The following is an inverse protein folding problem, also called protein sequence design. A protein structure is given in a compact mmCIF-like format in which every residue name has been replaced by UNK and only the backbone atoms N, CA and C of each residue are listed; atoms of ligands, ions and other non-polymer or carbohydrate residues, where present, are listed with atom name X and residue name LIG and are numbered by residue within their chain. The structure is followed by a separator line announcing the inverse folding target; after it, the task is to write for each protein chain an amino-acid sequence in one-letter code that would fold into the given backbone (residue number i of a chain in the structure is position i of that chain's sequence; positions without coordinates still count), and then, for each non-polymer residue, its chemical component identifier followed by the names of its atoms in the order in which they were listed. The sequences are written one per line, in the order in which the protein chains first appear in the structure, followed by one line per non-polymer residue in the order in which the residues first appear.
data_IF_346268337485
#
_entry.id   IF_346268337485
#
_cell.length_a   1.000
_cell.length_b   1.000
_cell.length_c   1.000
_cell.angle_alpha   90.00
_cell.angle_beta   90.00
_cell.angle_gamma   90.00
#
_symmetry.space_group_name_H-M   'P 1'
#
loop_
_entity.id
_entity.type
_entity.pdbx_description
1 polymer ?
#
# COMPACT_ATOMS: atom_id res chain seq x y z
N UNK A 1 -15.77 3.29 11.67
CA UNK A 1 -15.46 3.56 10.23
C UNK A 1 -15.40 2.70 9.32
N UNK A 2 -15.67 2.60 8.25
CA UNK A 2 -15.90 1.51 7.20
C UNK A 2 -14.54 0.68 7.46
N UNK A 3 -13.49 1.28 7.02
CA UNK A 3 -11.96 0.94 7.12
C UNK A 3 -11.05 2.05 8.46
N UNK A 4 -10.29 1.53 8.92
CA UNK A 4 -8.90 1.55 9.29
C UNK A 4 -7.52 1.30 8.69
N UNK A 5 -6.68 1.82 8.32
CA UNK A 5 -5.37 1.83 7.81
C UNK A 5 -4.31 1.87 8.53
N UNK A 6 -3.25 1.14 8.16
CA UNK A 6 -1.97 1.94 9.16
C UNK A 6 -0.98 1.09 8.02
N UNK A 7 0.22 2.51 7.84
CA UNK A 7 1.09 2.28 6.30
C UNK A 7 1.66 3.60 6.13
N UNK A 8 2.82 3.61 5.04
CA UNK A 8 3.38 4.37 5.11
C UNK A 8 2.97 5.53 3.91
N UNK A 9 3.11 6.79 4.66
CA UNK A 9 2.99 7.68 4.18
C UNK A 9 3.74 8.62 3.20
N UNK A 10 3.32 8.59 1.77
CA UNK A 10 4.43 8.72 0.88
C UNK A 10 3.66 9.97 -0.20
N UNK A 11 4.39 11.13 -0.05
CA UNK A 11 3.97 11.75 -1.53
C UNK A 11 4.53 11.60 -2.95
N UNK A 12 3.61 11.05 -3.87
CA UNK A 12 3.97 10.79 -5.02
C UNK A 12 4.45 11.66 -5.80
N UNK A 13 5.69 11.28 -6.39
CA UNK A 13 6.37 12.61 -7.52
C UNK A 13 6.12 11.80 -9.21
N UNK A 14 4.84 12.03 -9.84
CA UNK A 14 5.02 11.16 -11.66
C UNK A 14 5.25 12.06 -12.28
N UNK A 15 6.57 10.89 -13.07
CA UNK A 15 6.94 11.67 -14.36
C UNK A 15 7.03 10.11 -15.86
N UNK A 16 6.94 11.22 -16.33
CA UNK A 16 6.81 10.09 -17.84
C UNK A 16 8.10 10.37 -18.10
N UNK A 17 8.08 8.85 -18.45
CA UNK A 17 9.84 8.56 -18.90
C UNK A 17 9.67 7.74 -20.46
N UNK A 18 10.77 7.36 -20.99
CA UNK A 18 10.90 6.20 -21.73
C UNK A 18 11.61 5.12 -21.71
N UNK A 19 11.51 4.01 -21.72
CA UNK A 19 12.25 2.52 -21.56
C UNK A 19 14.11 2.25 -21.36
N UNK A 20 14.40 3.59 -22.48
CA UNK A 20 15.76 3.92 -22.48
C UNK A 20 16.32 4.79 -21.42
N UNK A 21 15.31 5.57 -20.95
CA UNK A 21 16.00 6.54 -20.00
C UNK A 21 16.06 5.93 -18.56
N UNK A 22 14.77 4.66 -17.97
CA UNK A 22 15.01 3.80 -16.93
C UNK A 22 16.27 2.98 -17.06
N UNK A 23 16.48 3.11 -18.16
CA UNK A 23 17.75 1.62 -18.24
C UNK A 23 18.78 2.83 -18.47
N UNK A 24 19.17 3.81 -18.62
CA UNK A 24 19.62 4.80 -18.28
C UNK A 24 20.38 4.93 -16.63
N UNK A 25 19.00 5.36 -15.87
CA UNK A 25 19.11 5.54 -14.45
C UNK A 25 19.48 3.97 -13.94
N UNK A 26 19.22 3.12 -14.40
CA UNK A 26 19.09 1.64 -13.98
C UNK A 26 17.75 1.25 -12.88
N UNK A 27 17.28 1.41 -13.22
CA UNK A 27 15.62 1.36 -12.60
C UNK A 27 14.80 -0.07 -13.33
N UNK A 28 14.86 -0.79 -12.52
CA UNK A 28 13.80 -1.85 -12.91
C UNK A 28 12.48 -1.34 -13.16
N UNK A 29 11.62 -2.07 -14.73
CA UNK A 29 10.74 -1.85 -15.12
C UNK A 29 9.74 -2.38 -13.81
N UNK A 30 8.56 -1.71 -13.43
CA UNK A 30 7.60 -2.55 -12.86
C UNK A 30 7.59 -2.83 -11.44
N UNK A 31 8.46 -2.31 -11.07
CA UNK A 31 8.95 -3.16 -9.22
C UNK A 31 9.09 -1.60 -8.53
N UNK A 32 8.93 -1.82 -7.13
CA UNK A 32 9.05 -1.18 -6.23
C UNK A 32 10.77 -1.22 -5.53
N UNK A 33 11.11 0.03 -6.03
CA UNK A 33 12.91 -0.05 -5.37
C UNK A 33 12.97 0.99 -3.97
N UNK A 34 13.07 0.39 -3.09
CA UNK A 34 13.57 1.42 -2.00
C UNK A 34 14.90 1.97 -2.50
N UNK A 35 14.77 3.43 -2.22
CA UNK A 35 15.84 4.03 -2.83
C UNK A 35 16.55 5.19 -1.62
N UNK A 36 17.72 5.35 -1.34
CA UNK A 36 18.20 6.78 -0.45
C UNK A 36 17.92 7.99 -1.16
N UNK A 37 17.88 9.22 0.13
CA UNK A 37 17.77 10.62 -0.41
C UNK A 37 18.57 10.83 -1.35
N UNK A 38 20.21 10.49 -1.45
CA UNK A 38 21.14 10.85 -2.39
C UNK A 38 20.46 10.04 -3.92
N UNK A 39 20.41 8.91 -3.70
CA UNK A 39 19.81 8.40 -4.99
C UNK A 39 18.55 9.10 -5.63
N UNK A 40 17.65 9.40 -5.17
CA UNK A 40 16.43 10.22 -5.56
C UNK A 40 16.85 11.58 -5.96
N UNK A 41 17.20 12.13 -5.34
CA UNK A 41 18.00 13.76 -5.49
C UNK A 41 18.40 13.34 -7.30
N UNK A 42 19.47 12.25 -7.45
CA UNK A 42 20.18 12.22 -8.83
C UNK A 42 19.41 12.04 -9.44
N UNK A 43 18.38 10.75 -9.40
CA UNK A 43 17.36 10.82 -10.38
C UNK A 43 16.69 11.77 -10.84
N UNK A 44 16.11 12.81 -9.80
CA UNK A 44 15.20 14.10 -10.39
C UNK A 44 16.43 14.85 -11.06
N UNK A 45 17.55 15.10 -10.81
CA UNK A 45 18.38 15.88 -11.44
C UNK A 45 18.34 15.51 -13.10
N UNK A 46 18.63 14.25 -13.52
CA UNK A 46 18.76 13.50 -14.98
C UNK A 46 17.43 13.94 -15.46
N UNK A 47 16.27 13.81 -14.89
CA UNK A 47 14.37 14.49 -15.16
C UNK A 47 14.11 16.08 -14.87
N UNK A 48 15.28 16.51 -14.70
CA UNK A 48 14.79 18.21 -14.87
C UNK A 48 14.34 18.86 -15.51
N UNK A 49 14.32 18.47 -16.80
CA UNK A 49 13.54 19.16 -18.12
C UNK A 49 11.78 18.20 -18.00
N UNK A 50 11.77 17.15 -17.07
CA UNK A 50 10.63 16.60 -17.29
C UNK A 50 9.59 16.97 -15.66
N UNK A 51 10.32 17.18 -14.70
CA UNK A 51 9.82 17.99 -13.75
C UNK A 51 8.64 19.34 -13.93
N UNK A 52 8.68 19.90 -15.40
CA UNK A 52 7.83 20.80 -15.53
C UNK A 52 6.08 20.42 -16.03
N UNK A 53 6.71 18.97 -15.56
CA UNK A 53 5.54 18.15 -16.00
C UNK A 53 4.71 17.25 -14.77
N UNK A 54 5.80 17.09 -13.73
CA UNK A 54 5.06 15.92 -12.73
C UNK A 54 4.53 17.01 -11.92
N UNK A 55 3.62 15.36 -11.64
CA UNK A 55 2.21 15.69 -10.51
C UNK A 55 2.70 15.52 -9.28
N UNK A 56 2.49 16.12 -8.23
CA UNK A 56 2.57 15.49 -6.89
C UNK A 56 1.06 15.47 -5.97
N UNK A 57 1.10 14.42 -5.51
CA UNK A 57 -0.34 13.57 -4.98
C UNK A 57 0.48 13.34 -3.63
N UNK A 58 -0.27 12.88 -2.68
CA UNK A 58 -0.57 11.99 -1.81
C UNK A 58 -0.48 10.54 -2.50
N UNK A 59 0.16 9.62 -1.64
CA UNK A 59 0.38 8.54 -2.52
C UNK A 59 0.30 7.29 -0.93
N UNK A 60 1.05 6.41 -1.45
CA UNK A 60 0.73 5.25 -0.52
C UNK A 60 0.23 3.83 -0.64
N UNK A 61 -0.01 2.79 -0.02
CA UNK A 61 -0.80 1.70 -0.38
C UNK A 61 -1.91 1.82 0.25
N UNK A 62 -1.64 2.26 1.84
CA UNK A 62 -2.39 2.28 2.40
C UNK A 62 -3.69 3.53 2.37
N UNK A 63 -2.83 4.72 2.38
CA UNK A 63 -3.68 5.92 2.02
C UNK A 63 -4.57 5.91 1.11
N UNK A 64 -3.74 5.63 -0.21
CA UNK A 64 -4.90 5.39 -1.37
C UNK A 64 -5.95 4.69 -1.51
N UNK A 65 -5.80 3.43 -0.48
CA UNK A 65 -7.08 2.94 -0.43
C UNK A 65 -8.23 3.83 0.66
N UNK A 66 -7.99 4.37 1.57
CA UNK A 66 -8.49 5.06 2.55
C UNK A 66 -9.23 6.20 1.80
N UNK A 67 -8.35 6.72 1.13
CA UNK A 67 -9.06 8.16 0.22
C UNK A 67 -9.75 7.13 -0.70
N UNK A 68 -9.50 6.61 -1.39
CA UNK A 68 -10.57 5.80 -2.42
C UNK A 68 -11.89 5.62 -1.90
N UNK A 69 -11.80 4.71 -0.63
CA UNK A 69 -12.70 4.38 -0.03
C UNK A 69 -13.60 5.59 0.82
N UNK A 70 -13.20 6.63 0.70
CA UNK A 70 -13.74 7.86 1.52
C UNK A 70 -14.32 8.51 0.50
N UNK A 71 -14.00 8.74 -0.60
CA UNK A 71 -14.28 9.09 -2.03
C UNK A 71 -15.44 8.29 -2.05
N UNK A 72 -16.30 7.17 -2.32
CA UNK A 72 -17.22 6.28 -2.23
C UNK A 72 -18.09 6.66 -0.78
N UNK A 73 -17.91 7.50 -0.03
CA UNK A 73 -19.03 7.65 0.77
C UNK A 73 -18.69 6.78 1.62
N UNK A 74 -17.83 6.24 2.07
CA UNK A 74 -17.65 5.42 3.40
C UNK A 74 -16.30 5.61 4.37
N UNK A 75 -16.66 6.09 5.44
CA UNK A 75 -15.66 6.88 6.67
C UNK A 75 -14.92 6.02 6.25
N UNK A 76 -13.52 6.84 6.77
CA UNK A 76 -11.84 6.03 6.90
C UNK A 76 -11.10 6.78 7.48
N UNK A 77 -10.25 5.89 8.54
CA UNK A 77 -8.91 6.27 9.00
C UNK A 77 -7.49 5.86 8.48
N UNK A 78 -6.80 6.72 9.13
CA UNK A 78 -5.45 6.79 8.10
C UNK A 78 -4.80 6.68 9.21
N UNK A 79 -3.55 5.95 9.90
CA UNK A 79 -2.62 6.00 11.13
C UNK A 79 -1.11 6.09 9.83
N UNK A 80 -0.62 7.08 10.47
CA UNK A 80 0.73 6.98 9.26
C UNK A 80 1.59 8.20 9.92
N UNK A 81 2.84 8.43 9.42
CA UNK A 81 3.61 8.79 9.88
C UNK A 81 4.11 10.33 8.65
N UNK A 82 3.82 11.72 8.81
CA UNK A 82 4.56 12.63 7.93
C UNK A 82 5.68 13.91 8.93
N UNK A 83 6.44 14.67 8.13
CA UNK A 83 7.55 15.39 8.53
C UNK A 83 6.47 16.75 8.80
N UNK A 84 7.31 17.68 9.38
CA UNK A 84 7.00 19.11 9.30
C UNK A 84 7.71 19.60 8.18
N UNK A 85 6.99 19.59 6.96
CA UNK A 85 7.79 20.02 5.67
C UNK A 85 6.65 19.99 4.98
N UNK A 86 6.85 20.64 3.66
CA UNK A 86 6.03 20.77 2.70
C UNK A 86 5.10 19.63 1.66
N UNK A 87 6.02 18.55 1.80
CA UNK A 87 5.36 17.18 1.30
C UNK A 87 4.91 16.77 2.47
N UNK A 88 4.64 16.86 3.68
CA UNK A 88 3.71 16.21 4.72
C UNK A 88 2.59 17.41 4.94
N UNK A 89 2.90 18.79 4.65
CA UNK A 89 1.71 19.56 4.08
C UNK A 89 0.31 18.80 2.99
N UNK A 90 0.77 18.81 2.39
CA UNK A 90 0.08 17.47 0.99
C UNK A 90 -0.33 16.54 1.49
N UNK A 91 0.38 15.79 2.10
CA UNK A 91 -0.72 14.37 2.05
C UNK A 91 -1.19 15.04 3.09
N UNK A 92 -1.41 15.24 4.20
CA UNK A 92 -2.72 16.15 5.01
C UNK A 92 -3.59 16.77 4.67
N UNK A 93 -3.29 17.80 3.75
CA UNK A 93 -4.14 18.38 2.59
C UNK A 93 -4.92 17.00 2.42
N UNK A 94 -4.53 16.23 1.36
CA UNK A 94 -5.39 15.54 0.81
C UNK A 94 -6.13 14.25 1.20
N UNK A 95 -5.86 14.27 2.44
CA UNK A 95 -6.39 13.11 3.42
C UNK A 95 -8.14 14.30 4.13
N UNK A 96 -7.59 14.78 4.57
CA UNK A 96 -8.62 15.88 5.12
C UNK A 96 -9.57 16.22 3.79
N UNK A 97 -8.80 16.52 2.54
CA UNK A 97 -9.81 17.43 1.42
C UNK A 97 -10.89 15.87 1.37
N UNK A 98 -10.29 14.57 1.51
CA UNK A 98 -10.79 13.16 0.74
C UNK A 98 -11.98 13.29 1.74
N UNK A 99 -12.02 13.36 2.99
CA UNK A 99 -12.65 13.26 4.59
C UNK A 99 -11.91 12.14 5.05
N UNK A 100 -10.90 11.82 5.27
CA UNK A 100 -10.11 10.87 5.58
C UNK A 100 -9.43 10.88 6.95
N UNK A 101 -10.12 10.42 8.23
CA UNK A 101 -9.50 10.90 9.38
C UNK A 101 -8.18 10.24 10.10
N UNK A 102 -7.29 10.99 11.08
CA UNK A 102 -6.28 10.86 11.43
C UNK A 102 -5.70 11.42 12.38
N UNK A 103 -4.94 10.90 13.10
CA UNK A 103 -4.16 10.75 14.07
C UNK A 103 -2.83 12.21 14.49
N UNK A 104 -2.30 12.63 13.17
CA UNK A 104 -1.72 13.20 13.18
C UNK A 104 -2.13 14.72 13.80
N UNK A 105 -1.34 14.86 14.74
CA UNK A 105 -1.85 16.07 15.56
C UNK A 105 -0.18 16.83 15.64
N UNK A 106 0.65 16.03 16.17
CA UNK A 106 2.33 16.42 16.13
C UNK A 106 2.91 15.55 15.18
N UNK A 107 3.52 16.71 14.66
CA UNK A 107 4.51 16.51 13.18
C UNK A 107 5.97 16.38 13.73
N UNK A 108 7.05 15.58 13.45
CA UNK A 108 8.61 15.06 13.77
C UNK A 108 9.04 16.59 12.69
N UNK A 109 9.87 17.45 13.50
CA UNK A 109 10.81 18.49 12.75
C UNK A 109 12.07 17.57 12.62
N UNK A 110 12.28 16.80 12.79
CA UNK A 110 13.34 15.47 12.42
C UNK A 110 13.23 14.88 11.57
N UNK A 111 14.07 14.83 10.46
CA UNK A 111 13.68 13.88 9.37
C UNK A 111 13.12 14.51 7.95
N UNK A 112 12.77 13.56 6.85
CA UNK A 112 11.54 14.22 6.06
C UNK A 112 10.44 13.38 5.76
N UNK A 113 9.65 14.10 5.11
CA UNK A 113 8.01 13.41 4.62
C UNK A 113 8.62 12.44 3.39
N UNK A 114 7.90 10.77 3.63
CA UNK A 114 8.45 9.86 2.99
C UNK A 114 8.20 10.35 0.99
N UNK A 115 8.25 9.82 0.23
CA UNK A 115 8.32 10.20 -1.26
C UNK A 115 8.65 8.90 -2.03
N UNK A 116 7.73 9.08 -3.36
CA UNK A 116 7.67 8.10 -4.29
C UNK A 116 7.95 8.48 -5.51
N UNK A 117 9.05 8.26 -6.57
CA UNK A 117 9.27 8.77 -8.03
C UNK A 117 8.51 7.78 -8.68
N UNK A 118 7.69 8.07 -9.31
CA UNK A 118 6.73 7.15 -9.77
C UNK A 118 7.37 7.50 -11.70
N UNK A 119 7.95 6.29 -12.15
CA UNK A 119 8.52 6.49 -13.62
C UNK A 119 7.77 5.57 -14.34
N UNK A 120 6.65 6.49 -15.47
CA UNK A 120 5.46 6.04 -15.82
C UNK A 120 6.36 6.01 -18.04
N UNK A 121 6.22 4.80 -17.97
CA UNK A 121 6.33 4.31 -19.53
C UNK A 121 5.07 4.20 -20.43
N UNK A 122 5.89 4.76 -21.64
CA UNK A 122 4.61 4.51 -22.82
C UNK A 122 3.08 3.82 -22.70
N UNK A 123 3.34 2.41 -22.42
CA UNK A 123 2.49 1.45 -21.97
C UNK A 123 1.97 1.30 -20.76
N UNK A 124 2.34 2.46 -19.90
CA UNK A 124 1.28 2.52 -18.86
C UNK A 124 2.16 1.89 -17.57
N UNK A 125 2.72 1.79 -17.67
CA UNK A 125 3.67 0.49 -16.74
C UNK A 125 4.76 1.46 -15.52
N UNK A 126 4.21 1.20 -14.37
CA UNK A 126 4.91 1.83 -13.46
C UNK A 126 6.31 1.65 -12.80
N UNK A 127 7.31 1.96 -12.61
CA UNK A 127 8.68 1.46 -11.92
C UNK A 127 8.47 2.91 -10.50
N UNK A 128 8.32 2.31 -9.45
CA UNK A 128 8.07 3.36 -7.91
C UNK A 128 9.77 3.14 -7.52
N UNK A 129 10.35 3.73 -7.43
CA UNK A 129 11.16 4.36 -6.56
C UNK A 129 11.19 5.27 -4.98
N UNK A 130 10.96 4.61 -3.94
CA UNK A 130 10.56 5.28 -2.51
C UNK A 130 11.67 5.31 -1.73
N UNK A 131 12.03 6.54 -1.21
CA UNK A 131 12.48 7.01 -0.60
C UNK A 131 11.59 7.15 1.09
N UNK A 132 11.71 6.13 1.86
CA UNK A 132 10.67 5.79 3.22
C UNK A 132 10.60 7.45 4.17
N UNK A 133 12.14 8.23 4.07
CA UNK A 133 11.30 9.45 4.97
C UNK A 133 11.49 8.59 6.66
N UNK A 134 10.54 9.55 6.97
CA UNK A 134 10.07 9.08 8.25
C UNK A 134 9.49 8.22 8.58
N UNK A 135 8.85 7.48 7.50
CA UNK A 135 7.41 6.15 7.21
C UNK A 135 8.23 5.43 7.97
N UNK A 136 9.45 5.10 7.60
CA UNK A 136 10.39 3.88 8.06
C UNK A 136 10.37 4.06 9.69
N UNK A 137 10.31 4.84 10.19
CA UNK A 137 10.19 4.68 11.60
C UNK A 137 8.66 4.70 12.03
N UNK A 138 8.20 4.55 11.15
CA UNK A 138 6.43 4.20 12.10
C UNK A 138 6.77 3.33 13.05
N UNK A 139 5.51 3.69 14.10
CA UNK A 139 5.81 2.86 15.28
C UNK A 139 4.35 2.22 15.73
N UNK A 140 4.41 1.80 16.71
CA UNK A 140 3.35 1.29 17.72
C UNK A 140 2.43 2.47 18.38
N UNK A 141 3.28 3.58 18.50
CA UNK A 141 3.05 4.82 19.04
C UNK A 141 1.58 5.68 18.18
N UNK A 142 1.76 5.20 16.67
CA UNK A 142 0.83 5.38 15.45
C UNK A 142 -0.36 5.34 15.80
N UNK A 143 -0.78 3.98 16.12
CA UNK A 143 -1.47 3.20 16.32
C UNK A 143 -2.60 3.47 17.46
N UNK A 144 -4.10 3.97 16.67
CA UNK A 144 -4.98 4.47 17.71
C UNK A 144 -6.02 3.08 18.08
N UNK A 145 -6.06 2.57 19.20
CA UNK A 145 -6.87 1.53 19.83
C UNK A 145 -8.75 2.12 19.41
N UNK A 146 -8.98 3.60 19.35
CA UNK A 146 -9.77 3.84 19.60
C UNK A 146 -10.27 4.32 17.80
N UNK A 147 -9.75 4.43 17.23
CA UNK A 147 -10.51 4.37 16.01
C UNK A 147 -10.29 2.65 15.02
N UNK A 148 -9.47 2.16 15.82
CA UNK A 148 -9.82 0.38 15.48
C UNK A 148 -10.89 0.37 15.89
N UNK A 149 -11.22 0.11 17.31
CA UNK A 149 -12.50 -0.43 18.00
C UNK A 149 -13.93 0.23 16.97
N UNK A 150 -13.82 1.06 16.85
CA UNK A 150 -14.83 1.82 15.64
C UNK A 150 -14.76 1.57 14.38
N UNK A 151 -14.15 0.58 14.01
CA UNK A 151 -13.91 0.34 12.61
C UNK A 151 -14.59 -1.18 12.21
N UNK A 152 -14.84 -1.71 11.35
CA UNK A 152 -15.27 -3.00 10.75
C UNK A 152 -14.10 -3.51 9.88
N UNK A 153 -13.08 -3.00 9.78
CA UNK A 153 -11.87 -3.32 8.87
C UNK A 153 -10.71 -2.73 9.24
N UNK A 154 -9.53 -3.40 10.00
CA UNK A 154 -8.60 -2.84 9.76
C UNK A 154 -7.86 -3.39 8.34
N UNK A 155 -6.96 -2.23 7.28
CA UNK A 155 -6.65 -2.84 6.11
C UNK A 155 -4.79 -2.61 6.67
N UNK A 156 -4.06 -3.50 6.38
CA UNK A 156 -2.41 -3.62 6.85
C UNK A 156 -1.82 -4.12 5.47
N UNK A 157 -1.02 -2.81 5.36
CA UNK A 157 0.00 -2.70 4.10
C UNK A 157 1.37 -3.46 4.31
N UNK A 158 1.82 -4.15 3.40
CA UNK A 158 2.52 -5.40 3.15
C UNK A 158 3.80 -4.98 3.49
N UNK A 159 4.08 -3.51 3.06
CA UNK A 159 5.45 -2.92 3.25
C UNK A 159 5.85 -2.81 4.95
N UNK A 160 5.17 -2.92 5.67
CA UNK A 160 5.32 -2.22 7.33
C UNK A 160 6.27 -3.78 7.84
N UNK A 161 6.12 -4.78 6.77
CA UNK A 161 7.04 -5.57 7.05
C UNK A 161 8.56 -5.37 6.83
N UNK A 162 8.98 -4.22 6.20
CA UNK A 162 10.40 -3.82 6.05
C UNK A 162 11.17 -3.47 7.01
N UNK A 163 10.70 -2.69 8.27
CA UNK A 163 11.67 -2.08 9.12
C UNK A 163 10.45 -2.71 10.66
N UNK A 164 11.54 -3.08 11.70
CA UNK A 164 11.00 -3.77 12.74
C UNK A 164 9.93 -3.34 13.69
N UNK A 165 10.00 -1.56 13.42
CA UNK A 165 8.58 -0.76 14.25
C UNK A 165 7.76 -0.81 13.46
N UNK A 166 7.71 -0.92 11.99
CA UNK A 166 6.11 -0.61 11.23
C UNK A 166 6.14 -2.50 11.18
N UNK A 167 6.39 -3.11 11.35
CA UNK A 167 5.97 -4.56 11.71
C UNK A 167 5.29 -4.95 13.33
N UNK A 168 5.92 -4.26 14.39
CA UNK A 168 5.71 -4.35 15.66
C UNK A 168 4.37 -3.29 15.51
N UNK A 169 3.94 -2.69 14.47
CA UNK A 169 2.73 -1.59 14.77
C UNK A 169 1.93 -2.45 13.60
N UNK A 170 2.04 -3.00 12.90
CA UNK A 170 1.14 -3.95 12.10
C UNK A 170 0.46 -5.13 13.26
N UNK A 171 1.92 -5.88 13.61
CA UNK A 171 0.85 -6.90 14.29
C UNK A 171 0.38 -6.17 16.29
N UNK A 172 0.43 -4.99 16.37
CA UNK A 172 0.02 -4.48 17.24
C UNK A 172 -1.72 -4.25 16.65
N UNK A 173 -1.76 -3.34 15.45
CA UNK A 173 -3.19 -3.29 15.34
C UNK A 173 -4.05 -4.69 15.04
N UNK A 174 -3.35 -5.81 14.38
CA UNK A 174 -4.20 -6.70 13.90
C UNK A 174 -4.52 -7.32 15.30
N UNK A 175 -3.49 -7.49 16.37
CA UNK A 175 -4.18 -8.09 17.82
C UNK A 175 -4.79 -7.05 18.60
N UNK A 176 -5.19 -5.95 18.26
CA UNK A 176 -6.36 -4.90 18.46
C UNK A 176 -7.64 -5.30 17.72
N UNK A 177 -7.61 -5.72 16.50
CA UNK A 177 -8.52 -5.54 15.70
C UNK A 177 -9.05 -6.90 16.35
N UNK A 178 -8.47 -7.95 16.34
CA UNK A 178 -9.15 -9.26 17.21
C UNK A 178 -9.54 -9.52 18.81
N UNK A 179 -9.26 -8.10 19.28
CA UNK A 179 -9.52 -8.49 20.57
C UNK A 179 -10.85 -7.60 20.44
N UNK A 180 -11.27 -6.22 19.21
CA UNK A 180 -12.27 -5.81 19.17
C UNK A 180 -13.40 -6.45 18.16
N UNK A 181 -13.11 -7.98 17.09
CA UNK A 181 -14.02 -8.14 16.39
C UNK A 181 -13.89 -7.39 15.56
N UNK A 182 -13.12 -6.58 14.88
CA UNK A 182 -12.81 -6.25 13.94
C UNK A 182 -12.43 -7.17 12.71
N UNK A 183 -12.55 -7.16 11.67
CA UNK A 183 -11.86 -7.79 10.51
C UNK A 183 -10.76 -7.05 10.05
N UNK A 184 -9.80 -8.04 9.52
CA UNK A 184 -8.49 -8.09 8.90
C UNK A 184 -7.98 -7.77 7.68
N UNK A 185 -7.88 -7.29 6.87
CA UNK A 185 -7.45 -7.36 5.76
C UNK A 185 -5.91 -6.93 5.26
N UNK A 186 -5.20 -7.73 4.54
CA UNK A 186 -3.66 -7.72 4.77
C UNK A 186 -3.82 -7.42 3.02
N UNK A 187 -2.55 -6.49 2.50
CA UNK A 187 -2.25 -6.30 1.67
C UNK A 187 -0.53 -6.97 1.12
N UNK A 188 -0.49 -7.80 0.52
CA UNK A 188 1.18 -8.15 0.01
C UNK A 188 2.17 -7.39 -0.70
N UNK A 189 1.30 -6.18 -1.33
CA UNK A 189 2.02 -5.06 -1.58
C UNK A 189 2.77 -5.41 -2.78
N UNK A 190 4.00 -5.51 -2.69
CA UNK A 190 4.98 -6.22 -3.95
C UNK A 190 5.61 -8.08 -3.77
N UNK A 191 5.60 -8.58 -4.88
CA UNK A 191 6.36 -9.95 -4.77
C UNK A 191 7.44 -9.81 -3.61
N UNK A 192 8.14 -9.19 -3.91
CA UNK A 192 9.45 -8.94 -3.06
C UNK A 192 9.03 -8.56 -1.60
N UNK A 193 8.30 -8.31 -0.58
CA UNK A 193 7.73 -8.04 0.23
C UNK A 193 7.60 -9.71 0.45
N UNK A 194 7.26 -10.44 -0.08
CA UNK A 194 6.49 -11.68 0.12
C UNK A 194 7.94 -12.90 0.30
N UNK A 195 8.71 -12.50 -0.61
CA UNK A 195 9.98 -12.92 -1.19
C UNK A 195 10.94 -12.98 0.03
N UNK A 196 10.76 -11.54 0.57
CA UNK A 196 12.48 -11.54 1.00
C UNK A 196 12.14 -11.52 2.69
N UNK A 197 10.97 -11.10 3.17
CA UNK A 197 10.44 -10.55 4.37
C UNK A 197 9.14 -11.12 4.46
N UNK A 198 9.27 -13.08 4.25
CA UNK A 198 8.37 -14.05 4.55
C UNK A 198 7.88 -14.14 6.02
N UNK A 199 8.60 -14.38 6.64
CA UNK A 199 8.52 -14.50 7.93
C UNK A 199 7.63 -13.36 8.84
N UNK A 200 8.19 -12.15 8.53
CA UNK A 200 7.36 -11.16 9.01
C UNK A 200 5.43 -11.00 8.28
N UNK A 201 5.95 -11.24 6.97
CA UNK A 201 4.83 -11.56 6.07
C UNK A 201 3.45 -12.65 6.96
N UNK A 202 4.17 -13.75 7.18
CA UNK A 202 3.30 -14.68 7.94
C UNK A 202 3.44 -14.58 9.48
N UNK A 203 3.75 -14.10 10.10
CA UNK A 203 3.18 -13.12 11.30
C UNK A 203 2.11 -12.27 11.10
N UNK A 204 2.13 -11.72 10.57
CA UNK A 204 0.92 -10.52 9.90
C UNK A 204 -0.44 -11.43 9.29
N UNK A 205 -0.36 -12.61 8.75
CA UNK A 205 -1.69 -13.57 8.61
C UNK A 205 -1.74 -14.74 9.64
N UNK A 206 -0.57 -15.03 10.55
CA UNK A 206 -0.70 -15.85 11.83
C UNK A 206 -1.88 -15.94 12.47
N UNK A 207 -2.93 -16.78 12.69
CA UNK A 207 -4.04 -16.78 13.06
C UNK A 207 -5.23 -16.40 12.25
N UNK A 208 -4.87 -16.46 10.93
CA UNK A 208 -5.63 -16.03 9.92
C UNK A 208 -6.30 -14.62 9.92
N UNK A 209 -6.86 -13.96 8.57
CA UNK A 209 -7.47 -12.53 8.62
C UNK A 209 -8.73 -13.33 7.21
N UNK A 210 -9.29 -12.52 7.42
CA UNK A 210 -10.82 -12.83 6.51
C UNK A 210 -10.09 -12.09 5.16
N UNK A 211 -9.56 -11.61 4.99
CA UNK A 211 -8.88 -11.15 3.46
C UNK A 211 -7.40 -11.18 3.10
N UNK A 212 -6.71 -11.14 1.98
CA UNK A 212 -5.85 -10.65 1.16
C UNK A 212 -5.86 -10.11 -0.10
N UNK A 213 -5.11 -9.36 -0.29
CA UNK A 213 -5.15 -8.73 -1.43
C UNK A 213 -3.71 -8.98 -2.13
N UNK A 214 -3.85 -8.92 -3.29
CA UNK A 214 -1.96 -9.93 -3.49
C UNK A 214 -2.23 -8.58 -5.32
N UNK A 215 -1.29 -8.27 -5.57
CA UNK A 215 -0.73 -7.90 -7.11
C UNK A 215 -0.41 -9.18 -8.08
N UNK A 216 -0.73 -9.60 -9.05
CA UNK A 216 -0.69 -10.62 -9.57
C UNK A 216 0.75 -10.06 -10.35
N UNK A 217 1.64 -10.82 -10.25
CA UNK A 217 3.21 -11.35 -10.90
C UNK A 217 2.86 -13.04 -10.64
N UNK A 218 3.50 -13.63 -11.76
CA UNK A 218 3.49 -15.24 -11.67
C UNK A 218 4.20 -15.56 -11.00
N UNK A 219 4.92 -15.27 -10.07
CA UNK A 219 6.00 -15.58 -9.75
C UNK A 219 5.81 -15.50 -7.67
N UNK A 220 4.69 -15.74 -7.56
CA UNK A 220 5.06 -16.33 -5.58
C UNK A 220 4.80 -17.55 -5.83
N UNK A 221 6.43 -18.49 -5.74
CA UNK A 221 6.60 -19.66 -5.89
C UNK A 221 7.04 -20.26 -4.25
N UNK A 222 6.88 -19.68 -3.12
CA UNK A 222 7.66 -20.24 -2.07
C UNK A 222 7.23 -19.58 -0.84
N UNK A 223 5.48 -19.33 -0.71
CA UNK A 223 4.87 -19.19 0.80
C UNK A 223 4.70 -20.81 1.16
N UNK A 224 5.21 -21.40 1.51
CA UNK A 224 4.87 -22.86 2.69
C UNK A 224 3.63 -22.18 3.33
N UNK A 225 2.55 -22.85 3.16
CA UNK A 225 1.36 -23.22 4.26
C UNK A 225 1.37 -21.96 5.38
N UNK A 226 0.23 -21.18 5.22
CA UNK A 226 -0.53 -20.69 6.30
C UNK A 226 -2.19 -21.53 6.57
N UNK A 227 -2.27 -22.47 7.32
CA UNK A 227 -3.45 -23.16 7.43
C UNK A 227 -4.63 -22.56 7.58
N UNK A 228 -5.12 -22.82 6.23
CA UNK A 228 -7.07 -22.44 6.43
C UNK A 228 -7.43 -23.63 6.09
N UNK A 229 -8.63 -23.57 6.47
CA UNK A 229 -9.72 -25.09 6.22
C UNK A 229 -10.12 -26.23 5.29
N UNK A 230 -9.67 -27.36 6.06
CA UNK A 230 -9.38 -28.38 4.92
C UNK A 230 -10.57 -28.58 4.08
N UNK A 231 -11.81 -27.97 3.53
CA UNK A 231 -13.18 -28.32 2.83
C UNK A 231 -12.80 -28.35 1.30
N UNK A 232 -12.21 -27.18 1.02
CA UNK A 232 -12.71 -27.03 -0.34
C UNK A 232 -11.63 -27.67 -1.68
N UNK A 233 -12.62 -27.66 -2.76
CA UNK A 233 -12.11 -28.68 -3.63
C UNK A 233 -12.45 -28.38 -5.02
N UNK A 234 -11.32 -27.77 -5.90
CA UNK A 234 -11.42 -28.49 -7.30
C UNK A 234 -10.16 -27.63 -7.76
N UNK A 235 -9.72 -27.80 -9.14
CA UNK A 235 -8.51 -27.89 -9.27
C UNK A 235 -8.40 -26.90 -11.18
N UNK A 236 -7.32 -26.08 -11.42
CA UNK A 236 -6.45 -26.37 -12.71
C UNK A 236 -5.58 -25.29 -12.53
N UNK A 237 -3.88 -26.04 -12.80
CA UNK A 237 -2.72 -25.33 -12.55
C UNK A 237 -2.05 -24.49 -13.52
N UNK A 238 -1.02 -24.41 -13.60
CA UNK A 238 0.49 -24.47 -12.81
C UNK A 238 1.05 -23.22 -12.38
N UNK A 239 1.72 -23.07 -11.26
CA UNK A 239 3.08 -22.50 -10.42
C UNK A 239 1.68 -20.96 -9.30
N UNK A 240 0.51 -21.55 -9.07
CA UNK A 240 -0.31 -20.77 -7.45
C UNK A 240 -0.58 -21.35 -6.73
N UNK A 241 -0.53 -22.56 -7.08
CA UNK A 241 -1.48 -23.47 -6.14
C UNK A 241 -1.22 -24.91 -5.37
N UNK A 242 0.11 -24.20 -4.73
CA UNK A 242 0.89 -24.77 -3.50
C UNK A 242 0.54 -24.60 -2.53
N UNK A 243 0.37 -23.13 -2.45
CA UNK A 243 0.40 -22.03 -1.30
C UNK A 243 -1.02 -21.92 -0.65
N UNK A 244 -2.39 -21.86 -1.01
CA UNK A 244 -3.25 -21.87 -0.13
C UNK A 244 -4.34 -22.75 -1.11
N UNK A 245 -5.38 -23.27 -0.45
CA UNK A 245 -6.42 -23.93 -1.07
C UNK A 245 -7.77 -22.76 -0.97
N UNK A 246 -7.71 -21.91 -2.14
CA UNK A 246 -8.56 -20.63 -2.10
C UNK A 246 -9.73 -21.08 -3.42
N UNK A 247 -10.88 -20.53 -2.79
CA UNK A 247 -11.74 -20.87 -3.68
C UNK A 247 -12.09 -19.14 -4.17
N UNK A 248 -11.80 -19.01 -5.43
CA UNK A 248 -12.28 -17.28 -6.00
C UNK A 248 -13.51 -16.99 -6.69
N UNK A 249 -13.97 -16.31 -5.38
CA UNK A 249 -15.24 -15.48 -5.96
C UNK A 249 -15.29 -14.52 -6.69
N UNK A 250 -16.38 -14.12 -8.10
CA UNK A 250 -16.53 -12.99 -9.01
C UNK A 250 -17.24 -12.12 -8.10
N UNK A 251 -16.58 -10.99 -7.73
CA UNK A 251 -17.47 -9.62 -7.29
C UNK A 251 -18.04 -9.53 -8.62
N UNK A 252 -19.62 -9.09 -8.79
CA UNK A 252 -20.37 -8.68 -9.03
C UNK A 252 -19.87 -7.61 -9.77
N UNK A 253 -19.87 -7.26 -11.25
CA UNK A 253 -19.94 -6.01 -11.70
C UNK A 253 -20.22 -4.43 -11.12
N UNK A 254 -19.22 -3.61 -10.92
CA UNK A 254 -19.79 -2.85 -10.27
C UNK A 254 -21.02 -1.73 -10.75
N UNK A 255 -21.80 -1.07 -9.88
CA UNK A 255 -23.10 -0.41 -10.42
C UNK A 255 -22.11 1.11 -11.07
N UNK A 256 -21.39 1.21 -12.37
CA UNK A 256 -21.61 2.16 -12.79
C UNK A 256 -20.10 3.33 -12.30
N UNK A 257 -19.22 2.84 -12.89
CA UNK A 257 -17.49 3.14 -12.71
C UNK A 257 -17.56 4.58 -13.46
N UNK A 258 -18.54 5.13 -13.84
CA UNK A 258 -18.83 6.70 -14.51
C UNK A 258 -18.10 8.67 -13.68
N UNK A 259 -17.88 8.09 -12.46
CA UNK A 259 -17.60 9.16 -11.68
C UNK A 259 -16.25 9.48 -11.02
N UNK A 260 -15.18 7.73 -11.07
CA UNK A 260 -14.12 7.73 -10.29
C UNK A 260 -12.67 8.27 -11.55
N UNK A 261 -12.87 8.85 -12.45
CA UNK A 261 -12.25 8.56 -13.19
C UNK A 261 -11.74 10.44 -13.81
N UNK A 262 -12.54 10.96 -13.11
CA UNK A 262 -12.11 12.41 -12.66
C UNK A 262 -11.09 12.88 -11.79
N UNK A 263 -11.27 11.70 -10.95
CA UNK A 263 -10.47 12.14 -9.52
C UNK A 263 -9.08 12.37 -10.02
N UNK A 264 -7.76 13.24 -9.61
CA UNK A 264 -6.80 13.33 -9.70
C UNK A 264 -5.53 12.25 -9.00
N UNK A 265 -6.41 11.72 -7.82
CA UNK A 265 -5.78 10.51 -7.16
C UNK A 265 -6.32 8.96 -7.78
N UNK A 266 -7.59 9.52 -8.08
CA UNK A 266 -8.34 7.98 -8.76
C UNK A 266 -7.68 7.34 -10.42
N UNK A 267 -7.63 8.13 -11.24
CA UNK A 267 -6.80 7.88 -12.43
C UNK A 267 -5.87 6.62 -12.37
N UNK A 268 -5.94 6.12 -11.55
CA UNK A 268 -4.38 5.35 -11.30
C UNK A 268 -4.91 3.23 -11.05
N UNK A 269 -6.02 3.18 -10.46
CA UNK A 269 -6.39 1.92 -10.27
C UNK A 269 -6.93 1.19 -11.51
N UNK A 270 -6.16 0.49 -12.07
CA UNK A 270 -6.83 -0.91 -13.49
C UNK A 270 -6.92 -1.75 -12.74
N UNK A 271 -7.82 -2.13 -13.03
CA UNK A 271 -8.40 -3.90 -12.53
C UNK A 271 -8.31 -4.95 -13.18
N UNK A 272 -6.81 -5.34 -13.96
CA UNK A 272 -6.29 -6.29 -14.38
C UNK A 272 -5.39 -6.89 -13.42
N UNK A 273 -5.20 -5.96 -12.48
CA UNK A 273 -3.57 -6.48 -11.47
C UNK A 273 -3.95 -6.79 -10.11
N UNK A 274 -5.02 -6.22 -9.35
CA UNK A 274 -5.71 -6.55 -8.30
C UNK A 274 -6.56 -7.56 -8.10
N UNK A 275 -5.65 -8.85 -7.47
CA UNK A 275 -7.05 -10.02 -7.27
C UNK A 275 -7.09 -10.11 -5.76
N UNK A 276 -8.22 -9.80 -5.25
CA UNK A 276 -8.75 -9.62 -3.72
C UNK A 276 -9.23 -11.62 -3.51
N UNK A 277 -8.68 -12.17 -2.62
CA UNK A 277 -8.71 -13.23 -2.18
C UNK A 277 -9.47 -13.02 -0.80
N UNK A 278 -10.57 -13.56 -0.95
CA UNK A 278 -11.81 -13.73 0.50
C UNK A 278 -11.43 -14.70 1.06
N UNK A 279 -10.91 -15.18 2.42
CA UNK A 279 -10.21 -16.00 3.06
C UNK A 279 -11.70 -16.52 4.30
N UNK A 280 -12.34 -18.07 4.16
CA UNK A 280 -13.72 -18.25 4.60
C UNK A 280 -12.83 -19.24 6.01
#
# INVERSE_FOLDING_TARGET
YAAYAIGAALVDTEIQVTDAELAEMNVEKGMMTLVDQARQRDMLTTLFDHLIRANHASGGSAGNSMIATAMMGAPTYMSCKVAQDADGDIYLADLEQSGVAHGLTERSTDGVTGKCVVLITPDAERSLNTHLGISETLSTDEVDEAAIKDSEWVYLEGYLVTSPTGHAAALKTKALAEAHGVKTAVSFSDPGMVKFFRDNMAAMVEGGVELVDCVGSKSISNVRTIKCNPNCSLVYGPVICDVFKIESFELAPPRSVKDVRNIRQVRHWTPEYSRLVVVD
#
